data_IF_688168100208
#
_entry.id   IF_688168100208
#
_cell.length_a   1.000
_cell.length_b   1.000
_cell.length_c   1.000
_cell.angle_alpha   90.00
_cell.angle_beta   90.00
_cell.angle_gamma   90.00
#
_symmetry.space_group_name_H-M   'P 1'
#
loop_
_entity.id
_entity.type
_entity.pdbx_description
1 polymer ?
#
# COMPACT_ATOMS: atom_id res chain seq x y z
N UNK A 1 -37.82 -21.60 -18.73
CA UNK A 1 -37.60 -20.94 -17.65
C UNK A 1 -36.09 -20.41 -17.35
N UNK A 2 -35.06 -21.31 -18.40
CA UNK A 2 -33.55 -22.15 -18.30
C UNK A 2 -33.06 -20.18 -18.28
N UNK A 3 -33.06 -19.07 -19.14
CA UNK A 3 -32.34 -18.02 -19.43
C UNK A 3 -32.80 -17.13 -18.17
N UNK A 4 -34.06 -17.51 -17.23
CA UNK A 4 -33.90 -16.62 -16.53
C UNK A 4 -33.09 -16.55 -15.28
N UNK A 5 -32.62 -17.62 -15.16
CA UNK A 5 -32.08 -18.00 -14.15
C UNK A 5 -30.48 -18.07 -14.27
N UNK A 6 -29.82 -18.25 -15.43
CA UNK A 6 -29.12 -18.15 -16.48
C UNK A 6 -28.16 -16.73 -16.17
N UNK A 7 -29.19 -15.67 -16.43
CA UNK A 7 -29.35 -14.14 -16.07
C UNK A 7 -28.84 -13.92 -14.87
N UNK A 8 -29.85 -14.25 -13.76
CA UNK A 8 -29.33 -14.12 -12.30
C UNK A 8 -28.46 -14.75 -12.09
N UNK A 9 -27.54 -15.49 -12.06
CA UNK A 9 -26.84 -16.26 -12.10
C UNK A 9 -25.13 -15.77 -12.55
N UNK A 10 -25.24 -15.32 -13.68
CA UNK A 10 -24.37 -14.00 -14.67
C UNK A 10 -24.09 -12.73 -13.78
N UNK A 11 -25.30 -12.03 -13.01
CA UNK A 11 -25.22 -10.55 -12.67
C UNK A 11 -24.58 -10.95 -10.99
N UNK A 12 -24.75 -12.29 -10.30
CA UNK A 12 -24.53 -12.82 -9.13
C UNK A 12 -22.66 -12.48 -9.50
N UNK A 13 -22.29 -13.38 -10.42
CA UNK A 13 -20.61 -13.70 -10.44
C UNK A 13 -20.26 -12.39 -10.65
N UNK A 14 -20.80 -11.41 -11.58
CA UNK A 14 -20.70 -10.32 -11.75
C UNK A 14 -20.49 -9.20 -10.38
N UNK A 15 -21.47 -9.02 -9.30
CA UNK A 15 -21.50 -8.67 -8.39
C UNK A 15 -20.34 -9.29 -7.59
N UNK A 16 -20.39 -10.25 -7.00
CA UNK A 16 -19.25 -11.11 -6.44
C UNK A 16 -17.71 -10.42 -7.15
N UNK A 17 -17.29 -10.69 -8.22
CA UNK A 17 -15.97 -10.34 -8.45
C UNK A 17 -16.00 -8.64 -8.17
N UNK A 18 -17.21 -7.55 -8.64
CA UNK A 18 -16.78 -6.37 -8.09
C UNK A 18 -16.99 -6.16 -6.52
N UNK A 19 -17.50 -7.05 -5.93
CA UNK A 19 -17.55 -6.92 -4.70
C UNK A 19 -15.98 -7.26 -3.89
N UNK A 20 -15.29 -8.39 -4.00
CA UNK A 20 -14.12 -8.73 -4.06
C UNK A 20 -13.06 -7.52 -4.74
N UNK A 21 -13.62 -6.80 -5.86
CA UNK A 21 -12.66 -6.04 -6.10
C UNK A 21 -12.47 -4.86 -5.08
N UNK A 22 -13.78 -4.65 -4.53
CA UNK A 22 -14.06 -3.13 -4.23
C UNK A 22 -13.60 -3.52 -3.01
N UNK A 23 -13.50 -4.77 -2.21
CA UNK A 23 -12.73 -4.91 -0.48
C UNK A 23 -10.95 -5.13 -0.68
N UNK A 24 -10.19 -5.78 -2.01
CA UNK A 24 -9.33 -5.58 -2.07
C UNK A 24 -8.33 -3.73 -2.24
N UNK A 25 -9.49 -3.16 -3.50
CA UNK A 25 -9.05 -2.22 -3.30
C UNK A 25 -8.99 -0.99 -2.33
N UNK A 26 -10.13 -1.69 -1.46
CA UNK A 26 -10.34 -0.60 -0.18
C UNK A 26 -8.98 -1.36 0.82
N UNK A 27 -8.33 -2.00 0.52
CA UNK A 27 -6.62 -2.69 1.38
C UNK A 27 -6.06 -1.92 1.16
N UNK A 28 -5.68 -2.22 -0.17
CA UNK A 28 -4.34 -1.45 -1.25
C UNK A 28 -4.50 0.34 -0.20
N UNK A 29 -5.90 0.87 -0.59
CA UNK A 29 -5.57 2.41 -0.30
C UNK A 29 -5.55 2.11 1.21
N UNK A 30 -6.11 1.51 2.31
CA UNK A 30 -5.64 1.07 3.91
C UNK A 30 -4.09 1.46 4.13
N UNK A 31 -3.39 0.36 3.13
CA UNK A 31 -1.79 0.17 3.46
C UNK A 31 -1.06 1.11 2.80
N UNK A 32 -1.56 1.87 1.18
CA UNK A 32 -1.08 2.78 1.19
C UNK A 32 -1.00 4.20 1.69
N UNK A 33 -2.11 4.52 2.63
CA UNK A 33 -2.28 5.52 3.82
C UNK A 33 -0.92 5.16 4.69
N UNK A 34 -1.23 4.28 5.37
CA UNK A 34 -0.14 3.42 6.31
C UNK A 34 1.56 3.65 6.28
N UNK A 35 1.17 3.36 4.49
CA UNK A 35 2.99 3.15 4.31
C UNK A 35 3.22 4.63 3.92
N UNK A 36 2.19 5.53 3.58
CA UNK A 36 2.64 7.31 3.81
C UNK A 36 2.55 7.49 5.10
N UNK A 37 1.70 7.54 6.24
CA UNK A 37 1.99 7.75 7.71
C UNK A 37 3.27 7.12 8.14
N UNK A 38 3.63 6.02 7.48
CA UNK A 38 4.63 5.10 8.42
C UNK A 38 6.08 5.79 7.93
N UNK A 39 6.44 6.13 6.67
CA UNK A 39 7.54 6.12 5.79
C UNK A 39 7.36 8.01 5.09
N UNK A 40 8.20 8.75 6.00
CA UNK A 40 8.14 9.95 5.68
C UNK A 40 9.40 10.94 5.33
N UNK A 41 9.27 12.20 4.54
CA UNK A 41 10.49 12.90 4.83
C UNK A 41 10.17 14.08 5.55
N UNK A 42 11.41 14.34 6.77
CA UNK A 42 11.25 15.13 7.51
C UNK A 42 12.85 16.06 8.06
N UNK A 43 12.80 17.29 7.91
CA UNK A 43 13.49 17.83 8.10
C UNK A 43 14.42 18.27 9.67
N UNK A 44 15.38 16.99 10.13
CA UNK A 44 16.66 17.26 11.54
C UNK A 44 17.90 18.31 11.31
N UNK A 45 17.77 19.21 11.75
CA UNK A 45 18.90 19.65 12.45
C UNK A 45 19.38 20.21 11.38
N UNK A 46 18.25 21.09 10.26
CA UNK A 46 18.67 21.56 8.82
C UNK A 46 18.89 20.67 7.29
N UNK A 47 19.11 19.13 8.04
CA UNK A 47 18.71 18.54 6.46
C UNK A 47 17.59 17.94 6.69
N UNK A 48 17.14 17.09 5.61
CA UNK A 48 15.97 15.96 4.94
C UNK A 48 16.47 14.62 5.43
N UNK A 49 15.59 14.31 5.79
CA UNK A 49 15.82 12.73 6.36
C UNK A 49 14.66 11.57 5.63
N UNK A 50 15.16 10.71 5.57
CA UNK A 50 14.09 9.55 5.16
C UNK A 50 13.53 8.63 6.99
N UNK A 51 12.87 9.20 7.26
CA UNK A 51 12.13 8.73 9.08
C UNK A 51 11.11 7.70 8.57
N UNK A 52 11.17 6.61 9.25
CA UNK A 52 10.08 5.67 9.94
C UNK A 52 9.12 6.20 11.56
N UNK A 53 8.43 6.02 11.34
CA UNK A 53 7.66 6.68 12.42
C UNK A 53 7.93 8.09 13.08
N UNK A 54 8.33 9.27 12.12
CA UNK A 54 9.09 9.96 13.21
C UNK A 54 10.28 10.10 12.98
N UNK A 55 11.46 8.46 12.92
CA UNK A 55 12.61 8.48 13.81
C UNK A 55 13.46 8.81 12.36
N UNK A 56 14.26 9.65 12.25
CA UNK A 56 15.25 9.59 11.61
C UNK A 56 16.49 8.51 10.99
N UNK A 57 16.29 8.22 9.64
CA UNK A 57 17.42 7.07 9.58
C UNK A 57 18.73 7.25 8.62
N UNK A 58 17.90 7.87 7.43
CA UNK A 58 18.93 8.17 6.01
C UNK A 58 18.72 9.56 5.75
N UNK A 59 19.80 10.62 5.72
CA UNK A 59 19.90 11.86 4.47
C UNK A 59 19.47 11.68 3.62
N UNK A 60 20.06 12.91 2.83
CA UNK A 60 20.43 13.00 1.11
C UNK A 60 21.57 12.30 1.01
N UNK A 61 22.94 12.49 1.96
CA UNK A 61 23.83 12.05 1.34
C UNK A 61 24.21 10.58 1.77
N UNK A 62 23.31 9.94 2.35
CA UNK A 62 23.52 8.63 2.61
C UNK A 62 22.66 7.71 1.73
N UNK A 63 21.93 8.05 0.54
CA UNK A 63 21.55 7.66 -0.31
C UNK A 63 21.73 7.79 -1.55
N UNK A 64 21.56 6.83 -2.73
CA UNK A 64 22.07 6.86 -4.33
C UNK A 64 20.63 7.04 -5.10
N UNK A 65 20.65 8.63 -5.09
CA UNK A 65 19.59 9.32 -5.75
C UNK A 65 18.92 10.48 -5.08
N UNK A 66 17.59 10.45 -4.82
CA UNK A 66 16.77 11.50 -5.18
C UNK A 66 16.05 11.18 -3.19
N UNK A 67 16.03 12.18 -2.46
CA UNK A 67 14.81 11.43 -1.31
C UNK A 67 13.32 11.26 -1.76
N UNK A 68 13.19 11.75 -2.26
CA UNK A 68 11.99 11.58 -2.30
C UNK A 68 11.53 10.01 -4.05
N UNK A 69 12.31 9.70 -4.20
CA UNK A 69 12.88 8.14 -4.98
C UNK A 69 13.10 7.16 -3.95
N UNK A 70 13.94 7.54 -2.93
CA UNK A 70 14.01 7.10 -1.61
C UNK A 70 13.09 6.40 -0.63
N UNK A 71 11.89 7.78 -0.69
CA UNK A 71 10.57 7.38 0.01
C UNK A 71 10.01 6.49 -0.59
N UNK A 72 9.93 7.38 -2.16
CA UNK A 72 8.58 5.85 -3.18
C UNK A 72 8.88 4.56 -2.69
N UNK A 73 10.33 4.09 -2.69
CA UNK A 73 11.05 2.84 -3.13
C UNK A 73 10.73 2.03 -1.27
N UNK A 74 10.83 2.90 -0.70
CA UNK A 74 10.95 2.60 0.78
C UNK A 74 9.15 2.41 1.32
N UNK A 75 8.21 3.62 0.58
CA UNK A 75 6.69 2.70 1.05
C UNK A 75 6.28 1.89 0.04
N UNK A 76 6.61 1.37 -1.01
CA UNK A 76 6.71 -0.19 -1.82
C UNK A 76 6.84 -0.97 -0.91
N UNK A 77 7.96 -1.24 -0.13
CA UNK A 77 8.62 -2.27 0.36
C UNK A 77 8.26 -2.20 1.64
N UNK A 78 8.06 -1.01 2.23
CA UNK A 78 6.77 -1.64 3.47
C UNK A 78 5.41 -1.74 3.33
N UNK A 79 4.83 -1.61 1.81
CA UNK A 79 3.37 -2.51 1.29
C UNK A 79 3.80 -3.91 1.35
N UNK A 80 4.91 -4.25 0.17
CA UNK A 80 5.20 -5.83 0.23
C UNK A 80 5.89 -6.59 1.52
N UNK A 81 6.32 -6.00 2.04
CA UNK A 81 6.19 -6.31 3.76
C UNK A 81 5.13 -6.73 4.56
N UNK A 82 4.65 -5.99 4.59
CA UNK A 82 3.03 -6.19 5.49
C UNK A 82 2.14 -7.15 4.84
N UNK A 83 1.88 -6.99 3.24
CA UNK A 83 1.35 -8.02 2.69
C UNK A 83 1.94 -9.19 3.27
N UNK A 84 3.14 -9.49 3.22
CA UNK A 84 3.75 -10.77 3.34
C UNK A 84 3.18 -11.64 4.68
N UNK A 85 3.23 -10.17 5.23
CA UNK A 85 3.26 -10.59 6.66
C UNK A 85 1.69 -10.74 7.27
N UNK A 86 0.87 -9.98 6.71
CA UNK A 86 -0.61 -10.28 6.58
C UNK A 86 -1.16 -11.78 5.75
N UNK A 87 0.22 -12.58 5.04
CA UNK A 87 0.11 -13.99 4.67
C UNK A 87 0.20 -14.67 5.85
N UNK A 88 1.68 -14.33 6.01
CA UNK A 88 1.53 -15.42 7.71
C UNK A 88 0.95 -15.77 8.91
N UNK A 89 0.18 -14.84 9.36
CA UNK A 89 -0.97 -14.38 10.08
C UNK A 89 -2.08 -15.30 9.63
N UNK A 90 -2.24 -15.78 8.48
CA UNK A 90 -3.87 -16.63 7.79
C UNK A 90 -3.36 -18.18 7.56
#
# INVERSE_FOLDING_TARGET
MNNFFETIRKRLQVWHEEHAARIEAKRQALLDAEARQAVQVMEFNGELYTCVNGIPLFGVNDIKGTLPEAVANARKNYKDWKEEKLWEER
#
